data_IF_458335735999
#
_entry.id   IF_458335735999
#
_cell.length_a   1.000
_cell.length_b   1.000
_cell.length_c   1.000
_cell.angle_alpha   90.00
_cell.angle_beta   90.00
_cell.angle_gamma   90.00
#
_symmetry.space_group_name_H-M   'P 1'
#
loop_
_entity.id
_entity.type
_entity.pdbx_description
1 polymer ?
#
# COMPACT_ATOMS: atom_id res chain seq x y z
N UNK A 1 -32.01 -33.00 -3.05
CA UNK A 1 -30.55 -33.14 -2.50
C UNK A 1 -30.32 -32.78 -3.51
N UNK A 2 -29.31 -31.54 -3.57
CA UNK A 2 -28.04 -31.10 -4.11
C UNK A 2 -28.00 -30.39 -5.65
N UNK A 3 -29.42 -30.03 -6.08
CA UNK A 3 -29.41 -29.00 -7.40
C UNK A 3 -28.81 -27.87 -7.26
N UNK A 4 -27.71 -27.43 -6.43
CA UNK A 4 -26.44 -26.96 -5.96
C UNK A 4 -25.36 -27.20 -5.96
N UNK A 5 -25.34 -28.54 -7.01
CA UNK A 5 -23.91 -28.94 -7.13
C UNK A 5 -23.64 -28.59 -8.66
N UNK A 6 -23.88 -27.97 -9.37
CA UNK A 6 -24.33 -27.04 -10.92
C UNK A 6 -23.88 -26.06 -10.71
N UNK A 7 -23.46 -25.38 -9.56
CA UNK A 7 -22.33 -24.25 -9.28
C UNK A 7 -21.37 -24.28 -8.74
N UNK A 8 -20.72 -25.62 -8.95
CA UNK A 8 -19.79 -26.12 -8.64
C UNK A 8 -18.61 -26.62 -9.90
N UNK A 9 -18.98 -26.38 -11.19
CA UNK A 9 -18.26 -27.51 -11.89
C UNK A 9 -17.98 -26.87 -13.75
N UNK A 10 -18.48 -25.47 -13.70
CA UNK A 10 -17.70 -24.85 -15.20
C UNK A 10 -18.25 -23.37 -14.95
N UNK A 11 -16.91 -22.28 -14.51
CA UNK A 11 -17.59 -20.79 -15.05
C UNK A 11 -17.38 -20.33 -13.40
N UNK A 12 -17.09 -19.34 -13.07
CA UNK A 12 -15.97 -18.61 -13.33
C UNK A 12 -14.63 -18.20 -12.83
N UNK A 13 -13.59 -19.02 -13.16
CA UNK A 13 -12.23 -18.69 -13.09
C UNK A 13 -11.52 -17.96 -11.79
N UNK A 14 -12.13 -17.93 -10.65
CA UNK A 14 -11.73 -17.57 -9.27
C UNK A 14 -12.53 -17.57 -8.22
N UNK A 15 -12.81 -18.88 -7.97
CA UNK A 15 -13.47 -19.38 -6.37
C UNK A 15 -12.48 -18.56 -5.37
N UNK A 16 -12.30 -17.32 -5.23
CA UNK A 16 -11.78 -16.85 -4.36
C UNK A 16 -10.88 -17.50 -3.39
N UNK A 17 -9.30 -17.23 -3.81
CA UNK A 17 -8.65 -17.75 -2.91
C UNK A 17 -8.29 -17.19 -1.89
N UNK A 18 -8.67 -18.15 -0.17
CA UNK A 18 -8.51 -17.20 0.70
C UNK A 18 -6.59 -16.89 1.01
N UNK A 19 -6.36 -15.62 0.23
CA UNK A 19 -5.02 -15.18 -0.37
C UNK A 19 -5.22 -14.09 -0.52
N UNK A 20 -5.04 -12.98 0.37
CA UNK A 20 -3.80 -12.48 0.80
C UNK A 20 -2.96 -12.09 -0.37
N UNK A 21 -3.28 -11.72 -1.41
CA UNK A 21 -2.43 -10.98 -2.51
C UNK A 21 -2.57 -9.67 -2.21
N UNK A 22 -1.23 -9.57 -1.16
CA UNK A 22 -1.03 -8.55 -0.39
C UNK A 22 -0.20 -7.52 -1.81
N UNK A 23 -0.05 -8.31 -2.76
CA UNK A 23 0.55 -7.13 -3.91
C UNK A 23 -0.53 -6.99 -4.91
N UNK A 24 -1.70 -6.94 -5.02
CA UNK A 24 -2.57 -6.66 -6.03
C UNK A 24 -2.86 -5.10 -6.08
N UNK A 25 -2.91 -4.89 -4.64
CA UNK A 25 -2.99 -3.32 -4.51
C UNK A 25 -2.08 -2.68 -4.21
N UNK A 26 -0.60 -2.50 -4.15
CA UNK A 26 0.37 -1.55 -5.49
C UNK A 26 1.01 -2.12 -6.32
N UNK A 27 -0.01 -2.73 -7.16
CA UNK A 27 0.10 -2.75 -8.72
C UNK A 27 -1.39 -2.08 -9.66
N UNK A 28 -1.11 -1.16 -9.81
CA UNK A 28 -0.18 0.17 -10.25
C UNK A 28 0.01 0.97 -8.65
N UNK A 29 1.19 1.37 -8.61
CA UNK A 29 1.98 1.98 -7.86
C UNK A 29 0.54 2.60 -6.77
N UNK A 30 0.42 2.96 -5.74
CA UNK A 30 -0.87 3.96 -5.40
C UNK A 30 -0.10 5.28 -5.24
N UNK A 31 1.48 5.01 -4.45
CA UNK A 31 2.00 5.87 -4.07
C UNK A 31 2.49 7.12 -5.03
N UNK A 32 2.78 8.60 -4.77
CA UNK A 32 3.02 9.00 -5.76
C UNK A 32 4.36 9.40 -5.73
N UNK A 33 5.23 10.33 -6.61
CA UNK A 33 6.30 11.04 -6.24
C UNK A 33 7.74 9.84 -6.01
N UNK A 34 7.34 9.17 -6.50
CA UNK A 34 8.20 7.76 -6.12
C UNK A 34 8.54 6.74 -5.23
N UNK A 35 7.13 6.95 -4.05
CA UNK A 35 7.04 6.31 -2.94
C UNK A 35 6.73 4.86 -2.81
N UNK A 36 7.23 4.34 -2.01
CA UNK A 36 7.01 2.96 -2.23
C UNK A 36 6.15 2.31 -1.75
N UNK A 37 5.04 1.23 -2.02
CA UNK A 37 4.10 0.85 -1.61
C UNK A 37 4.35 -0.47 -1.08
N UNK A 38 3.93 -0.81 0.67
CA UNK A 38 3.89 -1.39 1.39
C UNK A 38 2.79 -2.14 1.84
N UNK A 39 2.17 -3.00 1.35
CA UNK A 39 0.92 -3.87 1.69
C UNK A 39 1.05 -4.01 2.47
N UNK A 40 -0.50 -4.20 3.63
CA UNK A 40 -0.51 -3.90 4.95
C UNK A 40 -1.06 -5.58 5.37
N UNK A 41 -1.83 -5.36 6.64
CA UNK A 41 -2.33 -7.08 6.87
C UNK A 41 -3.67 -7.02 6.71
N UNK A 42 -4.45 -5.85 6.79
CA UNK A 42 -6.01 -6.03 6.58
C UNK A 42 -6.05 -5.74 5.04
N UNK A 43 -7.39 -6.68 4.59
CA UNK A 43 -7.41 -7.07 2.89
C UNK A 43 -7.90 -5.60 2.87
N UNK A 44 -7.34 -4.94 1.23
CA UNK A 44 -7.28 -3.90 0.27
C UNK A 44 -6.55 -2.92 1.62
N UNK A 45 -5.82 -3.09 2.51
CA UNK A 45 -5.16 -2.24 3.12
C UNK A 45 -3.87 -1.85 2.65
N UNK A 46 -3.16 -0.80 2.27
CA UNK A 46 -1.87 -0.28 2.00
C UNK A 46 -0.82 0.47 2.71
N UNK A 47 0.16 1.10 2.24
CA UNK A 47 0.99 2.17 2.78
C UNK A 47 1.99 2.19 2.13
N UNK A 48 2.59 3.98 2.33
CA UNK A 48 3.20 4.43 1.31
C UNK A 48 4.58 4.50 2.05
N UNK A 49 5.67 4.18 1.70
CA UNK A 49 6.98 4.76 2.69
C UNK A 49 7.44 6.19 1.51
N UNK A 50 7.41 7.57 2.07
CA UNK A 50 7.39 8.73 1.01
C UNK A 50 8.77 9.08 1.81
N UNK A 51 9.63 9.46 0.24
CA UNK A 51 10.34 10.43 0.18
C UNK A 51 10.56 11.54 1.01
N UNK A 52 11.87 11.75 1.38
CA UNK A 52 12.02 13.60 1.74
C UNK A 52 11.16 14.63 1.08
N UNK A 53 10.25 15.22 2.04
CA UNK A 53 10.14 16.27 1.96
C UNK A 53 8.63 16.03 1.05
N UNK A 54 8.15 14.45 0.95
CA UNK A 54 6.74 14.48 1.03
C UNK A 54 5.58 13.97 1.88
N UNK A 55 4.64 14.01 1.57
CA UNK A 55 3.75 14.05 2.70
C UNK A 55 2.01 13.04 2.27
N UNK A 56 1.36 13.13 3.05
CA UNK A 56 -0.31 11.96 2.44
C UNK A 56 0.24 10.70 2.68
N UNK A 57 -1.14 10.22 2.87
CA UNK A 57 -1.20 8.31 3.03
C UNK A 57 -0.66 8.03 1.45
N UNK A 58 -0.47 8.76 0.31
CA UNK A 58 -0.12 8.42 -1.03
C UNK A 58 1.31 9.50 -1.31
N UNK A 59 1.85 9.42 -0.58
CA UNK A 59 3.22 10.70 -0.91
C UNK A 59 2.55 11.81 -1.87
N UNK A 60 1.21 12.76 -2.19
CA UNK A 60 1.23 13.44 -3.20
C UNK A 60 1.46 14.65 -2.83
N UNK A 61 1.58 15.12 -1.62
CA UNK A 61 2.12 16.56 -1.50
C UNK A 61 3.02 16.78 -0.80
N UNK A 62 3.83 17.71 -0.81
CA UNK A 62 5.14 18.34 -0.52
C UNK A 62 4.98 18.95 0.85
N UNK A 63 5.78 18.14 1.69
CA UNK A 63 5.86 19.06 2.82
C UNK A 63 6.34 20.46 2.88
N UNK A 64 5.67 21.35 3.02
CA UNK A 64 5.76 22.51 2.75
C UNK A 64 6.81 23.07 4.18
N UNK A 65 8.14 22.57 4.44
CA UNK A 65 8.76 23.13 5.51
C UNK A 65 9.15 24.30 5.39
N UNK A 66 8.15 24.81 6.56
CA UNK A 66 8.24 26.10 6.83
C UNK A 66 9.49 25.99 7.93
N UNK A 67 11.01 26.78 7.03
CA UNK A 67 12.08 26.86 7.66
C UNK A 67 11.92 27.60 9.07
N UNK A 68 11.56 26.97 10.14
CA UNK A 68 12.16 26.41 11.42
C UNK A 68 13.10 25.94 11.48
N UNK A 69 14.21 26.10 11.16
CA UNK A 69 15.42 25.56 11.77
C UNK A 69 15.38 24.86 12.88
N UNK A 70 15.03 23.64 12.84
CA UNK A 70 15.09 22.13 13.73
C UNK A 70 15.78 21.09 13.07
N UNK A 71 16.68 21.22 12.86
CA UNK A 71 17.20 19.53 11.77
C UNK A 71 17.52 18.71 12.92
N UNK A 72 16.62 17.67 13.01
CA UNK A 72 16.53 16.54 13.51
C UNK A 72 18.60 15.81 13.58
N UNK A 73 18.82 16.07 14.76
CA UNK A 73 19.93 15.87 14.88
C UNK A 73 20.80 14.29 14.58
N UNK A 74 21.39 14.46 13.04
CA UNK A 74 22.24 13.47 12.49
C UNK A 74 23.63 14.23 13.19
N UNK A 75 23.82 14.18 14.62
CA UNK A 75 24.87 14.04 15.43
C UNK A 75 24.87 12.62 16.73
N UNK A 76 25.36 11.88 16.17
CA UNK A 76 25.76 10.31 17.00
C UNK A 76 26.93 9.42 16.45
N UNK A 77 28.24 10.80 16.38
CA UNK A 77 29.41 10.03 15.73
C UNK A 77 30.47 10.82 16.46
N UNK A 78 30.29 10.92 17.78
CA UNK A 78 31.74 11.14 18.94
C UNK A 78 31.69 10.45 19.81
#
# INVERSE_FOLDING_TARGET
VVRRVFQWLVFRNHITRPFFSSGDICDPNPCANGGICLPGLADDSFSCECPDGFTDPNCSSVVEVVLLENKPQMNLFK
#
